data_IF_416717419082
#
_entry.id   IF_416717419082
#
_cell.length_a   1.000
_cell.length_b   1.000
_cell.length_c   1.000
_cell.angle_alpha   90.00
_cell.angle_beta   90.00
_cell.angle_gamma   90.00
#
_symmetry.space_group_name_H-M   'P 1'
#
loop_
_entity.id
_entity.type
_entity.pdbx_description
1 polymer ?
#
# COMPACT_ATOMS: atom_id res chain seq x y z
N UNK A 1 20.27 -46.44 23.59
CA UNK A 1 21.65 -46.23 22.68
C UNK A 1 22.55 -45.12 22.99
N UNK A 2 23.25 -45.52 24.29
CA UNK A 2 24.59 -44.39 24.50
C UNK A 2 25.75 -45.28 24.48
N UNK A 3 26.79 -44.59 23.57
CA UNK A 3 27.46 -44.99 23.08
C UNK A 3 29.09 -44.21 23.80
N UNK A 4 29.62 -44.81 24.80
CA UNK A 4 30.91 -44.29 25.54
C UNK A 4 32.31 -44.20 24.44
N UNK A 5 32.79 -43.19 24.38
CA UNK A 5 34.13 -43.54 24.23
C UNK A 5 35.13 -43.94 25.20
N UNK A 6 36.02 -44.82 24.86
CA UNK A 6 37.06 -45.43 25.51
C UNK A 6 38.16 -44.54 24.80
N UNK A 7 39.32 -44.41 26.16
CA UNK A 7 40.40 -43.79 25.41
C UNK A 7 41.52 -44.18 26.06
N UNK A 8 42.58 -44.85 24.98
CA UNK A 8 43.54 -45.81 25.61
C UNK A 8 44.88 -44.59 25.41
N UNK A 9 45.68 -44.46 26.58
CA UNK A 9 46.68 -44.17 26.54
C UNK A 9 48.03 -45.04 26.14
N UNK A 10 48.46 -44.40 25.08
CA UNK A 10 49.95 -45.52 25.31
C UNK A 10 50.79 -44.57 25.37
N UNK A 11 52.29 -45.21 26.48
CA UNK A 11 53.40 -44.74 26.53
C UNK A 11 54.26 -44.76 26.13
N UNK A 12 55.18 -44.07 25.26
CA UNK A 12 56.61 -44.28 25.18
C UNK A 12 57.90 -43.54 25.48
N UNK A 13 58.99 -44.38 26.13
CA UNK A 13 59.73 -44.49 26.86
C UNK A 13 61.08 -43.24 26.56
N UNK A 14 61.28 -42.23 27.42
CA UNK A 14 62.65 -41.52 27.39
C UNK A 14 63.69 -42.65 27.49
N UNK A 15 65.02 -42.58 26.45
CA UNK A 15 66.28 -43.12 26.07
C UNK A 15 66.82 -41.80 26.05
N UNK A 16 68.38 -42.38 26.54
CA UNK A 16 69.28 -41.56 27.32
C UNK A 16 70.58 -40.45 26.47
N UNK A 17 70.66 -39.61 27.19
CA UNK A 17 72.29 -38.84 26.59
C UNK A 17 73.25 -40.06 26.26
N UNK A 18 74.11 -39.19 25.41
CA UNK A 18 74.98 -39.78 25.35
C UNK A 18 76.04 -37.97 25.18
N UNK A 19 77.41 -37.74 25.23
CA UNK A 19 78.14 -36.71 25.20
C UNK A 19 78.88 -36.68 24.25
N UNK A 20 79.08 -35.92 22.87
CA UNK A 20 80.41 -36.07 22.42
C UNK A 20 81.19 -34.78 22.12
N UNK A 21 82.21 -34.45 22.31
CA UNK A 21 83.15 -33.47 22.79
C UNK A 21 82.89 -32.55 20.89
N UNK A 22 83.07 -31.26 21.51
CA UNK A 22 83.18 -29.87 20.67
C UNK A 22 84.35 -30.11 19.44
N UNK A 23 83.81 -30.16 18.25
CA UNK A 23 84.94 -30.34 17.18
C UNK A 23 84.65 -28.70 16.99
N UNK A 24 85.53 -27.52 16.50
CA UNK A 24 85.21 -26.63 16.20
C UNK A 24 85.29 -26.62 14.58
N UNK A 25 84.11 -25.90 14.35
CA UNK A 25 83.42 -25.40 12.91
C UNK A 25 83.36 -24.96 12.44
N UNK A 26 84.71 -24.91 11.33
CA UNK A 26 85.27 -24.06 10.01
C UNK A 26 83.91 -23.18 9.50
N UNK A 27 83.85 -21.90 9.97
CA UNK A 27 82.97 -21.31 9.60
C UNK A 27 83.15 -20.95 7.90
N UNK A 28 82.53 -21.85 6.85
CA UNK A 28 82.41 -21.98 5.43
C UNK A 28 81.35 -20.88 5.05
N UNK A 29 81.75 -19.99 3.99
CA UNK A 29 81.39 -19.44 3.08
C UNK A 29 79.76 -18.90 3.26
N UNK A 30 79.21 -17.74 2.97
CA UNK A 30 78.01 -17.57 2.36
C UNK A 30 77.41 -18.31 1.38
N UNK A 31 75.83 -18.61 1.28
CA UNK A 31 75.53 -19.75 0.21
C UNK A 31 75.67 -18.67 -1.03
N UNK A 32 76.19 -18.96 -2.14
CA UNK A 32 76.86 -18.89 -3.04
C UNK A 32 75.54 -18.29 -4.42
N UNK A 33 74.64 -18.43 -3.91
CA UNK A 33 73.21 -17.89 -4.09
C UNK A 33 72.63 -16.44 -3.67
N UNK A 34 73.00 -16.36 -2.62
CA UNK A 34 72.40 -15.12 -1.65
C UNK A 34 73.77 -14.20 -1.57
N UNK A 35 74.46 -14.60 -1.75
CA UNK A 35 76.14 -13.61 -1.41
C UNK A 35 75.53 -12.55 -2.47
N UNK A 36 75.22 -12.25 -3.91
CA UNK A 36 75.23 -11.46 -4.56
C UNK A 36 74.45 -10.21 -4.10
N UNK A 37 73.08 -10.46 -3.39
CA UNK A 37 71.66 -10.00 -3.02
C UNK A 37 72.13 -9.58 -1.98
N UNK A 38 72.95 -9.38 -1.17
CA UNK A 38 73.11 -9.12 0.38
C UNK A 38 73.99 -7.83 0.31
N UNK A 39 73.54 -6.44 0.74
CA UNK A 39 73.91 -5.08 0.77
C UNK A 39 75.70 -5.26 1.36
N UNK A 40 76.57 -4.60 0.92
CA UNK A 40 78.31 -4.63 1.45
C UNK A 40 78.19 -4.20 2.93
N UNK A 41 77.22 -3.34 3.41
CA UNK A 41 77.03 -2.83 4.86
C UNK A 41 76.71 -3.95 5.85
N UNK A 42 75.69 -4.79 5.36
CA UNK A 42 75.50 -6.00 6.06
C UNK A 42 76.54 -7.25 6.25
N UNK A 43 77.20 -6.92 4.93
CA UNK A 43 78.42 -7.95 4.76
C UNK A 43 79.23 -7.74 6.04
N UNK A 44 79.55 -6.29 5.84
CA UNK A 44 80.50 -5.37 6.98
C UNK A 44 79.89 -5.87 8.37
N UNK A 45 78.59 -5.88 8.47
CA UNK A 45 78.00 -5.88 9.70
C UNK A 45 78.57 -7.47 10.29
N UNK A 46 77.96 -8.55 9.04
CA UNK A 46 78.12 -9.83 9.66
C UNK A 46 79.65 -10.34 9.94
N UNK A 47 80.57 -9.78 9.54
CA UNK A 47 82.20 -9.60 9.57
C UNK A 47 82.47 -9.56 10.99
N UNK A 48 81.80 -8.44 11.68
CA UNK A 48 82.19 -8.11 12.98
C UNK A 48 81.85 -8.76 14.23
N UNK A 49 80.43 -9.70 13.62
CA UNK A 49 79.63 -9.97 15.15
C UNK A 49 80.50 -11.36 15.53
N UNK A 50 80.88 -11.73 16.51
CA UNK A 50 81.54 -12.46 17.12
C UNK A 50 81.01 -13.63 17.32
N UNK A 51 80.54 -14.59 17.36
CA UNK A 51 79.60 -15.93 17.44
C UNK A 51 80.23 -16.53 18.51
N UNK A 52 79.23 -16.08 19.46
CA UNK A 52 79.16 -16.49 21.15
C UNK A 52 78.57 -17.85 20.61
N UNK A 53 79.27 -18.96 21.97
CA UNK A 53 78.89 -20.19 22.37
C UNK A 53 77.06 -20.35 22.24
N UNK A 54 76.53 -19.57 22.92
CA UNK A 54 75.24 -18.98 22.86
C UNK A 54 74.36 -18.84 21.85
N UNK A 55 74.88 -18.38 21.04
CA UNK A 55 74.54 -17.69 19.69
C UNK A 55 74.76 -18.94 18.36
N UNK A 56 75.74 -19.80 18.87
CA UNK A 56 76.21 -21.06 18.09
C UNK A 56 74.54 -21.89 17.91
N UNK A 57 74.20 -22.18 19.53
CA UNK A 57 73.06 -23.06 19.88
C UNK A 57 71.96 -23.03 19.29
N UNK A 58 71.79 -21.53 19.27
CA UNK A 58 70.14 -20.52 18.48
C UNK A 58 70.39 -20.84 17.17
N UNK A 59 71.40 -21.00 16.44
CA UNK A 59 71.52 -21.04 15.21
C UNK A 59 71.74 -22.34 14.69
N UNK A 60 72.31 -23.31 14.71
CA UNK A 60 71.98 -24.72 14.74
C UNK A 60 70.96 -25.27 14.65
N UNK A 61 69.94 -25.49 15.39
CA UNK A 61 69.10 -26.12 14.63
C UNK A 61 67.72 -25.20 13.52
N UNK A 62 67.97 -23.95 13.82
CA UNK A 62 67.30 -23.50 12.49
C UNK A 62 68.19 -23.48 10.65
N UNK A 63 69.86 -23.59 11.04
CA UNK A 63 70.16 -24.27 9.63
C UNK A 63 69.94 -25.53 9.42
N UNK A 64 70.17 -26.32 10.52
CA UNK A 64 69.06 -28.16 10.01
C UNK A 64 67.66 -28.20 9.42
N UNK A 65 67.12 -27.00 10.03
CA UNK A 65 65.94 -26.82 9.66
C UNK A 65 65.41 -25.89 8.23
N UNK A 66 66.42 -25.10 8.06
CA UNK A 66 66.32 -24.28 6.39
C UNK A 66 67.21 -25.27 5.67
N UNK A 67 68.35 -25.92 5.94
CA UNK A 67 69.09 -26.34 4.68
C UNK A 67 70.52 -25.90 4.21
N UNK A 68 70.60 -24.21 5.19
CA UNK A 68 71.59 -23.15 4.71
C UNK A 68 72.84 -23.09 6.10
N UNK A 69 73.72 -22.74 4.92
CA UNK A 69 74.60 -22.39 6.65
C UNK A 69 74.64 -20.98 7.40
N UNK A 70 75.31 -21.70 8.34
CA UNK A 70 74.77 -20.67 9.50
C UNK A 70 75.55 -19.54 9.27
N UNK A 71 76.46 -19.19 8.71
CA UNK A 71 76.84 -17.28 8.07
C UNK A 71 75.13 -17.40 7.02
N UNK A 72 74.73 -17.99 6.53
CA UNK A 72 73.44 -17.41 5.24
C UNK A 72 71.97 -17.26 6.69
N UNK A 73 72.21 -18.03 7.74
CA UNK A 73 70.77 -17.60 8.33
C UNK A 73 70.70 -16.60 9.65
N UNK A 74 72.40 -16.49 9.86
CA UNK A 74 72.34 -15.37 10.53
C UNK A 74 72.45 -14.06 9.65
N UNK A 75 72.65 -13.07 7.99
CA UNK A 75 72.61 -13.16 6.91
C UNK A 75 71.10 -12.68 7.74
N UNK A 76 70.13 -14.02 7.18
CA UNK A 76 68.96 -13.55 7.50
C UNK A 76 67.59 -12.95 8.90
N UNK A 77 68.60 -13.23 9.85
CA UNK A 77 67.99 -12.92 10.75
C UNK A 77 68.82 -11.71 11.53
N UNK A 78 69.69 -10.61 10.65
CA UNK A 78 70.57 -9.51 10.60
C UNK A 78 69.23 -8.85 9.72
N UNK A 79 69.47 -9.12 8.63
CA UNK A 79 67.89 -8.48 7.16
C UNK A 79 66.89 -8.06 8.47
N UNK A 80 66.24 -9.14 8.87
CA UNK A 80 64.76 -9.21 9.98
C UNK A 80 65.01 -8.92 10.93
N UNK A 81 66.27 -8.27 11.44
CA UNK A 81 66.87 -7.06 12.40
C UNK A 81 66.96 -5.57 12.34
N UNK A 82 67.52 -5.80 11.25
CA UNK A 82 67.64 -4.44 10.23
C UNK A 82 66.48 -3.78 9.82
N UNK A 83 65.36 -5.05 9.05
CA UNK A 83 64.13 -4.82 9.12
C UNK A 83 63.37 -4.06 10.24
N UNK A 84 63.36 -4.88 11.44
CA UNK A 84 62.63 -4.92 12.99
C UNK A 84 62.96 -3.53 13.36
N UNK A 85 64.41 -2.94 13.27
CA UNK A 85 65.10 -1.64 13.98
C UNK A 85 64.85 -0.53 12.54
N UNK A 86 64.49 -0.58 11.37
CA UNK A 86 64.30 0.30 10.70
C UNK A 86 62.67 0.78 10.71
N UNK A 87 62.09 -0.23 10.91
CA UNK A 87 60.62 -0.18 11.48
C UNK A 87 60.08 1.33 12.15
N UNK A 88 61.35 1.60 13.17
CA UNK A 88 60.69 2.44 14.11
C UNK A 88 61.58 3.76 13.18
N UNK A 89 62.10 4.00 13.14
CA UNK A 89 62.50 5.51 12.32
C UNK A 89 62.75 5.97 10.76
N UNK A 90 61.91 6.50 10.32
CA UNK A 90 61.76 7.36 8.68
C UNK A 90 61.11 6.39 7.31
N UNK A 91 59.89 7.06 7.47
CA UNK A 91 59.12 7.09 6.02
C UNK A 91 60.07 8.11 4.89
N UNK A 92 60.38 7.94 3.89
CA UNK A 92 59.64 7.15 2.84
C UNK A 92 60.80 6.61 2.14
N UNK A 93 61.42 5.97 2.19
CA UNK A 93 62.70 4.90 1.14
C UNK A 93 61.85 3.35 1.34
N UNK A 94 61.37 2.76 2.54
CA UNK A 94 60.42 2.17 2.89
C UNK A 94 59.43 1.41 1.76
N UNK A 95 58.76 2.05 0.42
CA UNK A 95 58.15 2.13 -0.35
C UNK A 95 59.09 1.35 -1.59
N UNK A 96 60.58 1.57 -1.61
CA UNK A 96 61.01 1.23 -2.77
C UNK A 96 61.63 -0.29 -2.28
N UNK A 97 62.18 -0.32 -0.93
CA UNK A 97 62.72 -1.61 -0.66
C UNK A 97 61.97 -3.22 -0.23
N UNK A 98 60.42 -2.31 0.08
CA UNK A 98 59.04 -3.17 0.02
C UNK A 98 58.32 -3.81 -1.19
N UNK A 99 58.62 -3.02 -1.99
CA UNK A 99 58.55 -3.75 -3.63
C UNK A 99 59.18 -4.58 -4.00
N UNK A 100 61.17 -4.25 -3.97
CA UNK A 100 61.69 -5.30 -3.97
C UNK A 100 62.06 -6.78 -3.33
N UNK A 101 60.90 -6.49 -2.41
CA UNK A 101 60.98 -8.23 -1.42
C UNK A 101 59.14 -8.33 -1.95
N UNK A 102 58.60 -7.26 -2.19
CA UNK A 102 56.71 -7.99 -2.21
C UNK A 102 56.94 -8.53 -4.12
N UNK A 103 57.80 -8.25 -4.77
CA UNK A 103 58.19 -8.80 -6.08
C UNK A 103 58.89 -10.47 -6.03
N UNK A 104 59.72 -10.66 -4.83
CA UNK A 104 60.76 -11.39 -4.63
C UNK A 104 59.88 -12.63 -3.81
N UNK A 105 58.65 -12.34 -3.33
CA UNK A 105 58.04 -13.71 -2.07
C UNK A 105 56.19 -13.26 -3.08
N UNK A 106 56.06 -12.37 -4.37
CA UNK A 106 54.98 -12.40 -4.74
C UNK A 106 53.97 -12.37 -3.85
N UNK A 107 53.82 -11.29 -2.99
CA UNK A 107 52.64 -11.02 -1.82
C UNK A 107 51.42 -10.53 -2.72
N UNK A 108 51.23 -10.30 -3.91
CA UNK A 108 50.09 -10.37 -5.07
C UNK A 108 49.75 -11.84 -5.16
N UNK A 109 49.06 -12.40 -4.27
CA UNK A 109 48.33 -13.66 -4.87
C UNK A 109 47.31 -13.61 -4.92
N UNK A 110 46.20 -14.24 -5.80
CA UNK A 110 45.38 -14.53 -5.66
C UNK A 110 44.71 -15.39 -4.55
N UNK A 111 43.90 -14.88 -3.73
CA UNK A 111 43.30 -16.11 -3.00
C UNK A 111 42.48 -17.02 -3.39
N UNK A 112 41.67 -18.20 -3.32
CA UNK A 112 40.83 -18.86 -3.70
C UNK A 112 39.70 -18.44 -4.13
N UNK A 113 38.56 -17.20 -3.58
CA UNK A 113 37.61 -17.02 -3.91
C UNK A 113 38.11 -15.99 -4.52
N UNK A 114 39.14 -15.26 -5.13
CA UNK A 114 39.32 -14.14 -5.91
C UNK A 114 39.17 -15.04 -7.55
N UNK A 115 40.22 -16.27 -7.27
CA UNK A 115 40.46 -17.04 -8.40
C UNK A 115 38.76 -17.65 -8.95
N UNK A 116 38.33 -18.23 -8.29
CA UNK A 116 36.75 -19.23 -8.78
C UNK A 116 35.86 -17.88 -9.36
N UNK A 117 36.02 -16.25 -8.86
CA UNK A 117 35.15 -15.72 -9.23
C UNK A 117 35.59 -15.37 -10.72
N UNK A 118 36.74 -15.29 -10.96
CA UNK A 118 37.87 -14.74 -11.88
C UNK A 118 37.03 -15.86 -13.24
N UNK A 119 37.43 -17.18 -12.20
CA UNK A 119 36.61 -18.13 -13.35
C UNK A 119 35.60 -18.29 -13.51
N UNK A 120 34.55 -18.25 -12.83
CA UNK A 120 33.06 -17.91 -12.75
C UNK A 120 32.63 -16.88 -14.12
N UNK A 121 33.56 -15.92 -14.31
CA UNK A 121 33.63 -14.72 -15.17
C UNK A 121 34.14 -14.71 -16.71
N UNK A 122 34.56 -15.82 -16.52
CA UNK A 122 35.57 -16.33 -17.67
C UNK A 122 36.55 -14.75 -17.66
N UNK A 123 37.28 -14.67 -16.60
CA UNK A 123 38.53 -13.30 -16.89
C UNK A 123 39.80 -14.30 -16.67
N UNK A 124 40.60 -13.54 -17.60
CA UNK A 124 40.25 -12.21 -18.65
C UNK A 124 39.61 -12.24 -19.60
N UNK A 125 38.72 -11.49 -19.66
CA UNK A 125 38.19 -10.47 -21.13
C UNK A 125 39.52 -10.13 -21.51
N UNK A 126 39.85 -9.97 -22.84
CA UNK A 126 40.89 -8.88 -23.57
C UNK A 126 39.80 -8.27 -24.07
N UNK A 127 40.54 -7.00 -23.96
CA UNK A 127 40.58 -5.86 -24.84
C UNK A 127 39.72 -5.08 -25.27
N UNK A 128 38.82 -3.62 -25.20
CA UNK A 128 38.16 -2.61 -25.78
C UNK A 128 37.14 -3.00 -25.87
N UNK A 129 36.10 -2.12 -25.17
CA UNK A 129 34.51 -2.97 -25.48
C UNK A 129 34.21 -2.40 -26.90
N UNK A 130 35.04 -1.66 -27.61
CA UNK A 130 34.87 -0.95 -28.82
C UNK A 130 35.54 -2.39 -30.13
N UNK A 131 36.46 -2.84 -29.57
CA UNK A 131 37.40 -4.02 -30.38
C UNK A 131 36.15 -5.35 -30.03
N UNK A 132 35.62 -5.53 -29.13
CA UNK A 132 34.99 -6.75 -28.84
C UNK A 132 33.68 -6.98 -29.90
N UNK A 133 32.89 -5.56 -29.93
CA UNK A 133 31.52 -5.43 -30.79
C UNK A 133 32.12 -5.65 -32.08
N UNK A 134 32.61 -4.85 -32.60
CA UNK A 134 33.49 -4.96 -33.89
C UNK A 134 33.99 -6.96 -34.40
N UNK A 135 34.01 -8.16 -32.78
CA UNK A 135 34.03 -8.98 -33.85
C UNK A 135 33.14 -10.10 -34.11
N UNK A 136 32.86 -11.09 -35.02
CA UNK A 136 31.72 -12.00 -35.65
C UNK A 136 31.70 -12.99 -34.29
N UNK A 137 31.03 -13.56 -34.48
CA UNK A 137 30.21 -14.04 -33.02
C UNK A 137 31.33 -15.37 -33.33
N UNK A 138 31.56 -15.98 -34.21
CA UNK A 138 32.48 -17.03 -35.08
C UNK A 138 34.21 -16.68 -34.25
N UNK A 139 34.68 -15.56 -34.29
CA UNK A 139 35.82 -14.90 -33.92
C UNK A 139 35.83 -14.88 -32.67
N UNK A 140 34.72 -14.13 -31.86
CA UNK A 140 34.09 -14.32 -30.16
C UNK A 140 34.65 -15.60 -29.46
N UNK A 141 33.68 -16.52 -30.34
CA UNK A 141 34.16 -18.06 -29.90
C UNK A 141 35.61 -18.38 -29.72
N UNK A 142 36.25 -18.16 -30.87
CA UNK A 142 37.44 -18.66 -31.11
C UNK A 142 38.97 -18.29 -30.38
N UNK A 143 38.26 -16.66 -29.82
CA UNK A 143 39.61 -15.87 -29.06
C UNK A 143 39.30 -16.00 -27.86
N UNK A 144 37.31 -16.84 -27.15
CA UNK A 144 36.82 -16.85 -25.91
C UNK A 144 37.70 -18.54 -25.83
N UNK A 145 37.92 -19.56 -26.73
CA UNK A 145 38.67 -20.36 -26.38
C UNK A 145 40.28 -20.65 -26.21
N UNK A 146 40.90 -19.32 -26.89
CA UNK A 146 42.50 -19.40 -26.16
C UNK A 146 42.14 -18.38 -25.06
N UNK A 147 41.92 -17.69 -24.63
CA UNK A 147 41.56 -17.37 -23.11
C UNK A 147 41.26 -18.77 -22.43
N UNK A 148 41.06 -19.57 -23.05
CA UNK A 148 40.54 -20.83 -21.59
C UNK A 148 42.13 -21.23 -20.84
N UNK A 149 43.02 -21.32 -21.72
CA UNK A 149 44.44 -21.14 -21.31
C UNK A 149 44.54 -20.19 -20.59
N UNK A 150 44.17 -18.56 -19.89
CA UNK A 150 44.72 -17.31 -19.01
C UNK A 150 43.53 -17.84 -17.79
N UNK A 151 42.61 -18.60 -18.10
CA UNK A 151 42.16 -18.93 -16.67
C UNK A 151 42.64 -19.95 -16.10
N UNK A 152 43.67 -20.92 -16.89
CA UNK A 152 44.38 -22.30 -16.33
C UNK A 152 45.20 -21.43 -15.50
N UNK A 153 46.04 -20.55 -16.22
CA UNK A 153 47.11 -20.03 -15.02
C UNK A 153 46.92 -19.26 -13.98
N UNK A 154 45.53 -18.86 -13.48
CA UNK A 154 45.05 -18.44 -12.16
C UNK A 154 44.54 -19.87 -11.22
N UNK A 155 44.17 -20.74 -11.49
CA UNK A 155 44.63 -22.07 -11.24
C UNK A 155 46.07 -22.32 -10.69
N UNK A 156 47.14 -22.50 -12.32
CA UNK A 156 48.42 -22.41 -12.07
C UNK A 156 49.17 -21.55 -10.56
N UNK A 157 48.74 -20.68 -10.63
CA UNK A 157 48.93 -20.03 -9.34
C UNK A 157 48.35 -20.09 -7.71
N UNK A 158 47.62 -21.28 -8.08
CA UNK A 158 47.09 -21.94 -6.68
C UNK A 158 47.39 -23.29 -6.88
N UNK A 159 47.98 -23.40 -7.98
CA UNK A 159 49.36 -25.08 -7.74
C UNK A 159 50.66 -24.19 -6.82
N UNK A 160 51.22 -23.21 -7.22
CA UNK A 160 52.10 -22.68 -6.50
C UNK A 160 52.03 -22.12 -5.55
N UNK A 161 50.69 -22.06 -4.58
CA UNK A 161 50.58 -22.35 -3.36
C UNK A 161 50.26 -23.33 -2.77
N UNK A 162 49.88 -24.68 -3.64
CA UNK A 162 50.36 -26.09 -2.95
C UNK A 162 49.28 -26.51 -3.06
N UNK A 163 47.65 -26.04 -3.43
CA UNK A 163 46.45 -26.46 -3.96
C UNK A 163 46.86 -27.26 -4.89
N UNK A 164 46.49 -28.93 -4.40
CA UNK A 164 46.85 -30.04 -6.00
C UNK A 164 45.14 -29.57 -7.19
N UNK A 165 45.57 -30.64 -8.06
CA UNK A 165 44.28 -31.03 -9.15
C UNK A 165 43.07 -30.96 -8.15
N UNK A 166 42.80 -31.89 -6.89
CA UNK A 166 41.99 -32.12 -6.60
C UNK A 166 41.18 -30.92 -5.75
N UNK A 167 42.07 -30.37 -4.88
CA UNK A 167 41.59 -28.93 -4.00
C UNK A 167 40.79 -27.61 -5.28
N UNK A 168 41.61 -27.81 -6.51
CA UNK A 168 41.06 -26.49 -7.24
C UNK A 168 40.25 -26.84 -7.74
N UNK A 169 39.69 -28.52 -8.49
CA UNK A 169 38.44 -28.74 -8.41
C UNK A 169 37.62 -28.57 -7.03
N UNK A 170 37.65 -28.80 -6.19
CA UNK A 170 36.84 -28.52 -5.46
C UNK A 170 36.66 -27.22 -4.78
N UNK A 171 37.43 -25.74 -5.39
CA UNK A 171 37.15 -24.64 -5.22
C UNK A 171 36.28 -24.07 -6.47
N UNK A 172 36.34 -24.70 -7.87
CA UNK A 172 35.33 -24.43 -8.56
C UNK A 172 33.97 -24.90 -8.54
N UNK A 173 33.67 -26.04 -7.79
CA UNK A 173 33.01 -26.57 -7.47
C UNK A 173 31.94 -25.61 -6.01
N UNK A 174 32.78 -25.73 -5.10
CA UNK A 174 32.23 -24.51 -4.01
C UNK A 174 32.13 -23.26 -4.82
N UNK A 175 32.23 -22.47 -5.75
CA UNK A 175 31.92 -21.58 -5.99
C UNK A 175 30.67 -21.62 -7.27
N UNK A 176 30.33 -22.62 -7.33
CA UNK A 176 28.74 -22.50 -7.89
C UNK A 176 28.09 -22.49 -6.94
N UNK A 177 26.88 -21.66 -7.23
CA UNK A 177 25.73 -21.23 -6.27
C UNK A 177 24.92 -22.33 -6.07
N UNK A 178 24.44 -22.77 -4.87
CA UNK A 178 23.81 -24.03 -3.64
C UNK A 178 22.80 -23.14 -3.31
N UNK A 179 21.65 -23.30 -3.93
CA UNK A 179 20.43 -22.48 -3.49
C UNK A 179 20.24 -23.04 -1.73
N UNK A 180 19.74 -21.91 -1.03
CA UNK A 180 19.64 -22.05 0.63
C UNK A 180 18.14 -22.95 0.80
N UNK A 181 17.87 -23.17 1.28
CA UNK A 181 16.64 -24.03 1.95
C UNK A 181 15.31 -23.23 1.68
N UNK A 182 15.69 -22.07 2.02
CA UNK A 182 14.19 -21.27 1.62
C UNK A 182 14.03 -20.82 0.86
N UNK A 183 14.96 -20.77 -0.35
CA UNK A 183 14.58 -21.17 -2.18
C UNK A 183 14.36 -22.34 -2.63
N UNK A 184 14.87 -23.10 -2.54
CA UNK A 184 13.93 -24.70 -2.99
C UNK A 184 12.88 -24.75 -1.81
N UNK A 185 12.15 -24.46 -0.93
CA UNK A 185 10.81 -24.32 -0.49
C UNK A 185 10.09 -23.12 -1.13
N UNK A 186 10.50 -22.39 -1.81
CA UNK A 186 9.86 -21.04 -2.42
C UNK A 186 9.98 -21.96 -4.41
N UNK A 187 10.86 -22.54 -4.50
CA UNK A 187 10.19 -23.28 -5.85
C UNK A 187 9.34 -24.40 -5.62
N UNK A 188 9.48 -24.73 -4.48
CA UNK A 188 8.49 -26.21 -4.27
C UNK A 188 7.33 -25.44 -4.24
N UNK A 189 6.87 -24.45 -3.50
CA UNK A 189 5.49 -23.35 -3.18
C UNK A 189 5.30 -23.07 -4.61
N UNK A 190 6.21 -22.93 -5.39
CA UNK A 190 5.57 -22.25 -7.09
C UNK A 190 5.46 -23.57 -7.48
N UNK A 191 5.38 -24.30 -7.34
CA UNK A 191 5.17 -26.01 -8.47
C UNK A 191 6.25 -25.92 -9.37
N UNK A 192 7.51 -25.64 -9.04
CA UNK A 192 8.57 -25.85 -10.26
C UNK A 192 8.99 -26.85 -10.22
N UNK A 193 9.10 -27.81 -9.58
CA UNK A 193 9.36 -29.22 -9.25
C UNK A 193 8.55 -30.37 -10.30
N UNK A 194 7.29 -29.47 -10.15
CA UNK A 194 5.84 -30.65 -10.85
C UNK A 194 6.07 -29.82 -12.11
N UNK A 195 6.43 -30.87 -13.26
CA UNK A 195 6.37 -30.53 -14.47
C UNK A 195 5.32 -30.63 -15.35
N UNK A 196 4.12 -30.83 -14.80
CA UNK A 196 2.93 -31.07 -15.83
C UNK A 196 2.26 -29.61 -15.42
N UNK A 197 2.52 -28.88 -13.93
CA UNK A 197 1.95 -27.91 -13.56
C UNK A 197 3.43 -26.31 -13.99
N UNK A 198 4.20 -26.57 -14.09
CA UNK A 198 4.98 -25.73 -14.43
C UNK A 198 5.05 -25.40 -16.41
N UNK A 199 4.55 -26.63 -16.67
CA UNK A 199 3.96 -26.04 -18.03
C UNK A 199 2.42 -25.95 -18.40
N UNK A 200 1.64 -25.90 -17.27
CA UNK A 200 0.43 -25.58 -17.30
C UNK A 200 0.49 -24.08 -17.43
N UNK A 201 1.37 -23.51 -16.49
CA UNK A 201 1.31 -22.24 -15.81
C UNK A 201 2.48 -21.20 -16.81
N UNK A 202 3.36 -21.73 -17.50
CA UNK A 202 4.18 -21.55 -18.14
C UNK A 202 5.39 -20.23 -17.54
N UNK A 203 5.83 -21.22 -16.37
CA UNK A 203 6.92 -20.93 -15.92
C UNK A 203 8.04 -20.17 -16.41
N UNK A 204 8.43 -21.62 -17.14
CA UNK A 204 9.32 -21.17 -18.14
C UNK A 204 9.51 -19.86 -19.34
N UNK A 205 8.52 -19.42 -19.65
CA UNK A 205 8.14 -18.44 -20.71
C UNK A 205 9.08 -17.11 -20.55
N UNK A 206 9.60 -16.76 -21.76
CA UNK A 206 10.13 -15.53 -22.18
C UNK A 206 11.41 -15.46 -21.22
N UNK A 207 12.34 -16.70 -20.54
CA UNK A 207 13.36 -17.01 -20.61
C UNK A 207 14.87 -16.40 -21.30
N UNK A 208 15.16 -15.51 -21.66
CA UNK A 208 16.11 -14.92 -22.18
C UNK A 208 17.09 -15.70 -21.93
N UNK A 209 17.82 -16.30 -22.69
CA UNK A 209 19.78 -16.63 -22.97
C UNK A 209 20.32 -15.62 -22.12
N UNK A 210 20.38 -13.98 -21.80
CA UNK A 210 21.34 -13.16 -21.24
C UNK A 210 20.92 -13.05 -19.93
N UNK A 211 19.44 -13.79 -19.09
CA UNK A 211 19.57 -13.92 -17.78
C UNK A 211 20.73 -15.37 -17.79
N UNK A 212 20.69 -16.29 -18.33
CA UNK A 212 21.38 -17.85 -18.14
C UNK A 212 22.81 -17.08 -18.32
N UNK A 213 23.33 -16.30 -19.17
CA UNK A 213 24.48 -15.91 -19.44
C UNK A 213 25.16 -15.03 -17.97
N UNK A 214 24.02 -14.25 -17.30
CA UNK A 214 24.25 -13.38 -16.00
C UNK A 214 24.48 -14.33 -14.90
N UNK A 215 23.42 -15.04 -15.09
CA UNK A 215 23.35 -16.13 -13.82
C UNK A 215 24.45 -17.04 -13.64
N UNK A 216 25.16 -17.60 -14.89
CA UNK A 216 26.78 -17.94 -15.10
C UNK A 216 27.69 -17.34 -14.59
N UNK A 217 27.65 -16.30 -14.66
CA UNK A 217 28.75 -15.07 -14.37
C UNK A 217 28.99 -15.31 -12.99
N UNK A 218 27.92 -15.15 -11.49
CA UNK A 218 27.61 -15.68 -10.01
C UNK A 218 27.34 -16.83 -9.86
N UNK A 219 27.98 -18.20 -10.57
CA UNK A 219 27.67 -19.23 -9.89
C UNK A 219 26.69 -20.09 -9.93
N UNK A 220 25.68 -19.62 -10.80
CA UNK A 220 23.63 -19.73 -10.96
C UNK A 220 24.16 -20.44 -12.41
N UNK A 221 24.07 -21.43 -12.38
CA UNK A 221 24.37 -22.28 -13.79
C UNK A 221 23.20 -23.46 -13.84
N UNK A 222 23.00 -24.05 -14.79
CA UNK A 222 21.84 -24.91 -15.36
C UNK A 222 20.66 -24.64 -14.71
N UNK A 223 20.26 -26.04 -14.39
CA UNK A 223 18.88 -25.93 -13.73
C UNK A 223 18.52 -25.22 -12.69
N UNK A 224 19.38 -24.91 -11.69
CA UNK A 224 19.16 -23.81 -10.98
C UNK A 224 18.56 -22.24 -11.17
N UNK A 225 19.05 -22.16 -12.37
CA UNK A 225 19.18 -20.86 -13.17
C UNK A 225 17.74 -20.56 -13.68
N UNK A 226 17.34 -21.85 -13.99
CA UNK A 226 15.76 -21.93 -14.75
C UNK A 226 14.99 -22.33 -14.17
N UNK A 227 15.07 -22.78 -12.21
CA UNK A 227 14.30 -22.74 -11.24
C UNK A 227 14.38 -20.97 -10.52
N UNK A 228 15.32 -20.79 -10.95
CA UNK A 228 15.06 -19.04 -10.15
C UNK A 228 14.28 -18.60 -11.19
N UNK A 229 14.32 -18.55 -12.65
CA UNK A 229 13.63 -17.75 -13.56
C UNK A 229 11.82 -18.61 -13.24
N UNK A 230 12.09 -20.09 -13.23
CA UNK A 230 10.19 -20.43 -13.08
C UNK A 230 9.79 -19.79 -11.47
N UNK A 231 10.35 -19.88 -10.43
CA UNK A 231 10.03 -18.78 -9.43
C UNK A 231 9.99 -17.35 -9.17
N UNK A 232 10.11 -16.85 -10.75
CA UNK A 232 10.44 -15.28 -10.10
C UNK A 232 8.93 -14.56 -10.55
N UNK A 233 7.96 -15.46 -10.99
CA UNK A 233 6.51 -15.04 -11.14
C UNK A 233 5.98 -13.68 -10.14
N UNK A 234 5.19 -12.84 -10.39
CA UNK A 234 4.48 -12.23 -9.06
C UNK A 234 2.69 -13.15 -9.22
N UNK A 235 2.30 -13.28 -8.37
CA UNK A 235 1.20 -13.87 -8.12
C UNK A 235 0.04 -12.94 -8.07
N UNK A 236 -0.91 -12.82 -8.67
CA UNK A 236 -2.27 -11.66 -8.85
C UNK A 236 -2.21 -11.45 -7.49
N UNK A 237 -3.50 -10.16 -6.80
CA UNK A 237 -3.38 -10.21 -5.49
C UNK A 237 -4.77 -10.56 -5.29
N UNK A 238 -4.98 -10.89 -4.29
CA UNK A 238 -6.06 -11.57 -3.68
C UNK A 238 -7.40 -10.91 -3.83
N UNK A 239 -7.53 -9.85 -4.18
CA UNK A 239 -8.49 -8.94 -4.74
C UNK A 239 -8.91 -8.99 -6.11
N UNK A 240 -7.69 -9.11 -7.22
CA UNK A 240 -7.57 -9.51 -8.20
C UNK A 240 -8.55 -10.95 -9.06
N UNK A 241 -8.25 -11.74 -8.22
CA UNK A 241 -8.92 -13.13 -8.07
C UNK A 241 -10.10 -13.17 -7.69
N UNK A 242 -10.80 -12.25 -6.35
CA UNK A 242 -11.60 -12.30 -6.24
C UNK A 242 -12.41 -11.51 -7.18
N UNK A 243 -12.30 -10.73 -7.63
CA UNK A 243 -12.73 -10.02 -8.92
C UNK A 243 -12.92 -11.06 -10.33
N UNK A 244 -11.92 -11.32 -10.30
CA UNK A 244 -12.38 -12.74 -11.92
C UNK A 244 -13.04 -13.86 -10.86
N UNK A 245 -13.67 -14.32 -10.02
CA UNK A 245 -14.32 -15.49 -9.60
C UNK A 245 -16.00 -14.24 -9.25
N UNK A 246 -16.18 -13.23 -9.11
CA UNK A 246 -16.96 -12.93 -9.38
C UNK A 246 -17.49 -12.41 -10.22
N UNK A 247 -16.51 -12.06 -11.17
CA UNK A 247 -16.70 -11.84 -12.82
C UNK A 247 -17.45 -13.36 -13.46
N UNK A 248 -17.22 -14.32 -13.06
CA UNK A 248 -17.60 -15.69 -13.36
C UNK A 248 -16.60 -16.24 -14.16
N UNK A 249 -14.99 -15.75 -14.30
CA UNK A 249 -14.35 -16.27 -15.15
C UNK A 249 -13.42 -17.78 -14.75
N UNK A 250 -13.86 -17.21 -13.53
CA UNK A 250 -12.70 -18.42 -12.17
C UNK A 250 -13.60 -19.03 -11.71
N UNK A 251 -13.29 -20.48 -11.69
CA UNK A 251 -14.45 -21.23 -10.57
C UNK A 251 -14.30 -21.28 -9.33
N UNK A 252 -14.79 -21.76 -8.35
CA UNK A 252 -13.86 -22.26 -7.03
C UNK A 252 -12.88 -22.93 -6.86
N UNK A 253 -12.85 -24.40 -7.57
CA UNK A 253 -11.77 -24.68 -8.01
C UNK A 253 -10.72 -23.95 -8.36
N UNK A 254 -10.43 -23.11 -9.52
CA UNK A 254 -9.35 -22.31 -9.66
C UNK A 254 -9.19 -21.24 -8.78
N UNK A 255 -9.99 -21.28 -7.82
CA UNK A 255 -9.13 -20.08 -6.68
C UNK A 255 -8.89 -21.53 -5.69
N UNK A 256 -9.39 -22.32 -5.50
CA UNK A 256 -8.44 -24.07 -4.79
C UNK A 256 -7.22 -24.39 -4.65
N UNK A 257 -6.94 -24.23 -6.13
CA UNK A 257 -5.38 -24.63 -6.69
C UNK A 257 -4.79 -23.19 -6.41
N UNK A 258 -5.23 -21.94 -7.01
CA UNK A 258 -4.58 -20.38 -6.80
C UNK A 258 -3.42 -20.56 -5.55
N UNK A 259 -5.09 -20.54 -4.39
CA UNK A 259 -4.25 -20.87 -2.78
C UNK A 259 -3.62 -21.52 -2.35
N UNK A 260 -3.24 -22.73 -3.14
CA UNK A 260 -2.10 -23.73 -2.91
C UNK A 260 -1.13 -23.09 -3.39
N UNK A 261 -0.73 -22.68 -4.90
CA UNK A 261 0.39 -21.57 -5.49
C UNK A 261 0.21 -20.81 -4.08
N UNK A 262 -0.14 -19.87 -3.43
CA UNK A 262 0.08 -18.73 -2.57
C UNK A 262 0.40 -19.31 -1.26
N UNK A 263 0.78 -20.66 -1.29
CA UNK A 263 0.68 -21.25 0.11
C UNK A 263 -0.16 -20.67 1.37
N UNK A 264 -0.96 -20.99 0.76
CA UNK A 264 -2.54 -20.58 1.78
C UNK A 264 -2.52 -21.21 2.73
N UNK A 265 -2.82 -21.02 3.84
CA UNK A 265 -2.93 -22.00 4.84
C UNK A 265 -4.43 -22.95 4.49
N UNK A 266 -4.52 -24.05 5.18
CA UNK A 266 -5.70 -24.85 4.42
C UNK A 266 -7.71 -24.04 5.59
N UNK A 267 -6.39 -24.32 6.55
CA UNK A 267 -7.80 -23.63 7.76
C UNK A 267 -8.61 -22.76 7.19
N UNK A 268 -7.83 -21.21 6.93
CA UNK A 268 -8.48 -20.51 6.75
C UNK A 268 -9.01 -20.10 5.33
N UNK A 269 -9.02 -21.48 4.12
CA UNK A 269 -9.16 -21.01 3.23
C UNK A 269 -11.05 -20.77 2.82
N UNK A 270 -11.79 -21.58 3.18
CA UNK A 270 -13.12 -21.36 3.28
C UNK A 270 -13.86 -20.13 3.44
N UNK A 271 -12.91 -19.63 5.21
CA UNK A 271 -13.73 -18.37 5.91
C UNK A 271 -13.18 -17.13 4.20
N UNK A 272 -11.83 -17.32 4.20
CA UNK A 272 -11.12 -16.00 3.10
C UNK A 272 -12.43 -16.22 1.62
N UNK A 273 -12.75 -17.50 1.19
CA UNK A 273 -13.69 -17.66 0.03
C UNK A 273 -14.91 -16.73 0.21
N UNK A 274 -15.60 -16.78 1.64
CA UNK A 274 -16.73 -16.15 2.12
C UNK A 274 -16.62 -14.38 1.43
N UNK A 275 -16.06 -14.21 2.39
CA UNK A 275 -15.17 -12.87 1.74
C UNK A 275 -15.43 -12.14 0.30
N UNK A 276 -15.27 -13.18 -0.44
CA UNK A 276 -15.33 -12.73 -2.11
C UNK A 276 -16.67 -12.61 -2.65
N UNK A 277 -17.90 -12.95 -1.74
CA UNK A 277 -19.21 -12.53 -1.99
C UNK A 277 -19.45 -10.81 -1.33
N UNK A 278 -20.01 -10.29 -1.58
CA UNK A 278 -20.52 -8.73 -1.64
C UNK A 278 -21.93 -8.92 -0.54
N UNK A 279 -21.55 -8.00 0.68
CA UNK A 279 -22.11 -7.92 1.06
C UNK A 279 -23.51 -6.87 1.22
N UNK A 280 -24.12 -6.84 1.19
CA UNK A 280 -25.50 -6.05 0.59
C UNK A 280 -24.96 -4.35 1.07
N UNK A 281 -25.53 -3.14 -0.02
CA UNK A 281 -25.21 -2.21 0.54
C UNK A 281 -26.06 -1.53 1.34
N UNK A 282 -26.24 -0.41 2.17
CA UNK A 282 -26.67 -0.01 3.72
C UNK A 282 -28.03 0.81 3.03
N UNK A 283 -27.66 1.08 1.46
CA UNK A 283 -29.23 1.62 0.89
C UNK A 283 -30.03 0.61 0.61
N UNK A 284 -29.47 -0.90 0.07
CA UNK A 284 -30.22 -2.09 -0.50
C UNK A 284 -30.93 -2.55 0.79
N UNK A 285 -30.10 -3.01 2.06
CA UNK A 285 -30.73 -3.31 3.23
C UNK A 285 -31.77 -2.29 3.46
N UNK A 286 -31.66 -1.13 4.12
CA UNK A 286 -32.75 0.15 3.99
C UNK A 286 -33.96 -0.33 3.27
N UNK A 287 -33.54 -0.41 2.16
CA UNK A 287 -35.31 -0.74 0.86
C UNK A 287 -35.63 -2.16 1.26
N UNK A 288 -34.54 -3.22 1.43
CA UNK A 288 -35.37 -4.62 2.00
C UNK A 288 -36.55 -3.97 3.71
N UNK A 289 -35.72 -3.43 4.38
CA UNK A 289 -36.18 -3.04 5.42
C UNK A 289 -37.63 -2.49 5.24
N UNK A 290 -37.44 -1.56 4.49
CA UNK A 290 -38.98 -0.59 3.78
C UNK A 290 -40.08 -1.38 3.19
N UNK A 291 -39.62 -2.76 2.07
CA UNK A 291 -39.99 -3.14 1.39
C UNK A 291 -40.60 -4.66 2.49
N UNK A 292 -40.11 -4.46 3.65
CA UNK A 292 -40.51 -5.78 4.47
C UNK A 292 -40.13 -6.94 3.90
N UNK A 293 -38.48 -7.33 3.26
CA UNK A 293 -38.71 -8.34 2.46
C UNK A 293 -37.47 -9.13 3.25
N UNK A 294 -37.25 -8.00 4.55
CA UNK A 294 -36.25 -8.59 6.08
C UNK A 294 -36.70 -8.27 6.97
N UNK A 295 -36.75 -9.16 8.30
CA UNK A 295 -36.87 -8.68 9.39
C UNK A 295 -35.70 -7.76 10.10
N UNK A 296 -35.79 -7.83 11.32
CA UNK A 296 -34.58 -7.29 12.66
C UNK A 296 -33.89 -7.92 12.67
N UNK A 297 -33.86 -8.97 12.89
CA UNK A 297 -32.40 -10.03 13.10
C UNK A 297 -31.61 -10.60 11.80
N UNK A 298 -32.38 -10.16 10.30
CA UNK A 298 -31.76 -10.17 9.46
C UNK A 298 -31.37 -8.90 9.09
N UNK A 299 -31.83 -7.89 9.48
CA UNK A 299 -31.16 -6.48 9.28
C UNK A 299 -30.03 -6.23 10.41
N UNK A 300 -30.08 -6.42 11.29
CA UNK A 300 -28.75 -6.82 12.23
C UNK A 300 -27.09 -8.25 11.92
N UNK A 301 -27.87 -8.80 11.08
CA UNK A 301 -26.99 -9.65 10.56
C UNK A 301 -26.08 -9.17 9.80
N UNK A 302 -26.91 -8.25 8.71
CA UNK A 302 -26.52 -7.62 7.53
C UNK A 302 -25.77 -6.88 7.83
N UNK A 303 -25.78 -5.96 9.23
CA UNK A 303 -24.94 -4.67 9.35
C UNK A 303 -23.94 -5.34 10.22
N UNK A 304 -23.69 -5.94 10.84
CA UNK A 304 -23.00 -7.01 11.17
C UNK A 304 -21.81 -7.65 10.50
N UNK A 305 -22.28 -8.28 8.97
CA UNK A 305 -21.37 -8.46 7.76
C UNK A 305 -21.07 -7.13 7.73
N UNK A 306 -21.59 -6.17 7.44
CA UNK A 306 -20.58 -4.84 7.07
C UNK A 306 -19.25 -4.29 8.22
N UNK A 307 -19.61 -4.89 9.14
CA UNK A 307 -18.72 -4.45 10.13
C UNK A 307 -18.97 -3.61 11.14
N UNK A 308 -20.53 -2.90 11.28
CA UNK A 308 -20.98 -2.36 12.58
C UNK A 308 -21.13 -3.42 13.86
N UNK A 309 -20.66 -2.62 14.80
CA UNK A 309 -20.86 -3.67 15.93
C UNK A 309 -21.54 -2.51 17.50
N UNK A 310 -21.60 -3.30 18.41
CA UNK A 310 -21.80 -2.85 19.74
C UNK A 310 -22.97 -1.36 19.56
N UNK A 311 -22.34 -0.28 19.75
CA UNK A 311 -23.26 1.25 20.14
C UNK A 311 -23.60 1.68 18.40
N UNK A 312 -22.62 1.22 17.86
CA UNK A 312 -22.87 1.49 16.29
C UNK A 312 -23.76 0.90 15.59
N UNK A 313 -24.10 -0.44 15.86
CA UNK A 313 -24.82 -1.19 15.39
C UNK A 313 -26.50 -0.78 15.72
N UNK A 314 -26.38 -0.81 17.11
CA UNK A 314 -28.08 -0.46 17.96
C UNK A 314 -28.04 1.15 16.62
N UNK A 315 -27.80 1.90 16.72
CA UNK A 315 -27.62 3.18 16.63
C UNK A 315 -28.15 3.71 14.62
N UNK A 316 -27.58 2.22 13.82
CA UNK A 316 -27.74 2.04 12.59
C UNK A 316 -28.85 1.29 12.41
N UNK A 317 -29.57 0.18 13.15
CA UNK A 317 -30.84 -0.24 13.15
C UNK A 317 -32.12 0.22 13.69
N UNK A 318 -32.08 1.18 14.67
CA UNK A 318 -32.61 2.06 15.04
C UNK A 318 -32.66 3.14 13.90
N UNK A 319 -31.76 3.57 13.15
CA UNK A 319 -31.80 4.95 12.60
C UNK A 319 -32.40 4.60 11.29
N UNK A 320 -32.31 2.77 10.78
CA UNK A 320 -33.21 1.95 9.83
C UNK A 320 -34.37 2.51 9.72
N UNK A 321 -34.89 1.82 10.83
CA UNK A 321 -36.06 1.67 11.33
C UNK A 321 -37.10 3.03 11.32
N UNK A 322 -36.21 3.50 12.16
CA UNK A 322 -37.40 5.06 12.51
C UNK A 322 -37.13 6.21 11.19
N UNK A 323 -35.92 6.04 10.13
CA UNK A 323 -36.10 6.63 8.77
C UNK A 323 -36.84 6.21 7.69
N UNK A 324 -36.68 4.81 7.87
CA UNK A 324 -38.24 4.33 7.07
C UNK A 324 -39.78 4.55 7.09
N UNK A 325 -39.99 4.30 9.08
CA UNK A 325 -41.19 4.19 8.95
C UNK A 325 -42.03 5.36 9.70
N UNK A 326 -41.22 6.78 9.72
CA UNK A 326 -41.24 8.17 10.09
C UNK A 326 -42.17 8.66 9.39
N UNK A 327 -41.95 8.82 8.22
CA UNK A 327 -42.24 9.64 7.04
C UNK A 327 -43.71 9.18 6.23
N UNK A 328 -43.95 7.41 6.61
CA UNK A 328 -45.57 6.55 6.42
C UNK A 328 -46.04 6.82 7.29
N UNK A 329 -46.12 6.41 9.10
CA UNK A 329 -46.63 6.42 10.11
C UNK A 329 -47.14 8.23 10.27
N UNK A 330 -46.35 9.38 9.66
CA UNK A 330 -46.84 10.80 9.59
C UNK A 330 -47.87 11.18 8.34
N UNK A 331 -47.58 10.36 7.60
CA UNK A 331 -48.56 9.87 6.49
C UNK A 331 -50.23 10.01 6.58
N UNK A 332 -50.07 8.51 7.23
CA UNK A 332 -50.81 8.39 7.67
C UNK A 332 -51.98 8.79 8.83
N UNK A 333 -51.18 9.28 9.71
CA UNK A 333 -52.03 10.51 10.97
C UNK A 333 -52.24 11.33 9.96
N UNK A 334 -52.00 11.93 9.36
CA UNK A 334 -52.00 13.30 8.36
C UNK A 334 -53.25 13.11 7.94
N UNK A 335 -53.57 11.53 7.28
CA UNK A 335 -55.01 11.39 6.84
C UNK A 335 -56.27 10.81 7.60
N UNK A 336 -55.76 10.92 8.76
CA UNK A 336 -56.41 10.20 9.61
C UNK A 336 -56.85 8.81 10.00
N UNK A 337 -55.86 7.81 9.50
CA UNK A 337 -55.96 6.42 9.05
C UNK A 337 -55.04 6.00 10.43
N UNK A 338 -54.57 6.41 11.50
CA UNK A 338 -53.87 5.84 12.53
C UNK A 338 -54.48 7.34 13.38
N UNK A 339 -54.20 6.96 15.16
CA UNK A 339 -54.09 8.23 16.04
C UNK A 339 -52.56 8.04 16.29
N UNK A 340 -52.16 9.68 16.59
CA UNK A 340 -51.09 9.78 17.25
C UNK A 340 -50.70 9.03 18.33
N UNK A 341 -50.90 8.03 18.94
CA UNK A 341 -50.33 7.23 19.88
C UNK A 341 -49.89 6.13 19.60
N UNK A 342 -50.51 5.62 17.88
CA UNK A 342 -50.11 4.81 17.49
C UNK A 342 -48.72 4.97 16.30
N UNK A 343 -48.33 6.31 16.45
CA UNK A 343 -47.45 5.98 15.89
C UNK A 343 -46.23 7.01 16.99
N UNK A 344 -46.50 7.25 18.18
CA UNK A 344 -45.57 7.19 19.47
C UNK A 344 -45.16 6.03 19.48
N UNK A 345 -45.89 4.84 19.84
CA UNK A 345 -46.02 3.38 20.09
C UNK A 345 -45.15 2.74 19.11
N UNK A 346 -45.35 2.89 17.63
CA UNK A 346 -43.95 2.30 17.23
C UNK A 346 -42.69 3.24 16.79
N UNK A 347 -42.69 4.54 16.86
CA UNK A 347 -41.17 5.27 16.58
C UNK A 347 -40.65 4.61 18.48
N UNK A 348 -41.07 4.98 19.01
CA UNK A 348 -40.40 4.91 20.76
C UNK A 348 -40.56 3.54 21.19
N UNK A 349 -41.49 2.80 21.38
CA UNK A 349 -41.42 1.51 21.60
C UNK A 349 -40.68 0.17 21.01
N UNK A 350 -41.54 0.33 19.35
CA UNK A 350 -41.04 -0.57 18.89
C UNK A 350 -39.80 -0.17 17.66
N UNK A 351 -39.54 1.03 17.54
CA UNK A 351 -38.35 1.53 17.05
C UNK A 351 -37.34 1.96 17.28
N UNK A 352 -37.17 1.91 19.07
CA UNK A 352 -36.53 2.63 19.97
C UNK A 352 -36.04 3.90 19.83
N UNK A 353 -36.44 4.57 19.17
CA UNK A 353 -36.50 6.50 19.42
C UNK A 353 -36.46 6.67 20.98
N UNK A 354 -35.14 7.46 21.00
CA UNK A 354 -36.01 8.51 22.48
C UNK A 354 -36.84 9.14 22.27
N UNK A 355 -37.91 9.07 23.35
CA UNK A 355 -39.07 9.91 23.26
C UNK A 355 -38.58 11.22 23.45
N UNK A 356 -38.28 12.04 23.78
CA UNK A 356 -37.16 13.29 23.86
C UNK A 356 -37.30 13.48 22.32
N UNK A 357 -36.44 12.90 21.64
CA UNK A 357 -36.62 13.09 20.59
C UNK A 357 -38.05 12.66 19.12
N UNK A 358 -38.94 12.04 19.79
CA UNK A 358 -40.34 11.82 19.00
C UNK A 358 -41.34 13.26 19.57
N UNK A 359 -40.80 13.82 20.59
CA UNK A 359 -41.42 14.97 21.21
C UNK A 359 -40.88 16.19 20.57
N UNK A 360 -39.39 16.27 19.89
CA UNK A 360 -39.13 17.18 19.27
C UNK A 360 -39.27 17.25 17.54
N UNK A 361 -39.80 16.24 17.32
CA UNK A 361 -40.28 15.59 15.84
C UNK A 361 -41.56 16.12 15.84
N UNK A 362 -42.23 15.58 16.80
CA UNK A 362 -43.62 16.23 16.86
C UNK A 362 -43.91 17.84 16.61
N UNK A 363 -43.18 18.89 17.46
CA UNK A 363 -42.88 20.04 17.16
C UNK A 363 -42.47 21.12 16.09
N UNK A 364 -41.59 20.10 15.63
CA UNK A 364 -41.44 20.69 14.00
C UNK A 364 -41.85 20.01 13.05
N UNK A 365 -42.34 19.14 13.09
CA UNK A 365 -43.51 18.56 11.75
C UNK A 365 -44.43 18.33 11.80
N UNK A 366 -45.08 18.59 13.01
CA UNK A 366 -46.54 19.27 13.30
C UNK A 366 -46.48 20.70 13.78
N UNK A 367 -46.34 21.48 12.90
CA UNK A 367 -47.08 22.96 13.39
C UNK A 367 -48.17 22.90 14.26
N UNK A 368 -48.38 23.52 15.23
CA UNK A 368 -49.38 23.72 16.11
C UNK A 368 -50.29 24.35 14.92
N UNK A 369 -51.18 23.06 15.03
CA UNK A 369 -52.86 23.29 14.79
C UNK A 369 -53.22 24.51 14.98
N UNK A 370 -53.05 25.93 14.86
CA UNK A 370 -53.84 26.85 15.10
C UNK A 370 -55.11 26.23 14.02
N UNK A 371 -56.23 25.81 15.12
CA UNK A 371 -57.55 25.37 14.17
C UNK A 371 -57.15 25.75 12.99
N UNK A 372 -57.03 24.43 12.44
CA UNK A 372 -57.73 24.69 10.98
C UNK A 372 -58.96 25.17 11.02
N UNK A 373 -59.26 26.31 10.78
CA UNK A 373 -60.97 26.41 11.03
C UNK A 373 -61.74 25.40 10.63
N UNK A 374 -62.51 24.71 11.11
CA UNK A 374 -63.37 23.22 10.60
C UNK A 374 -63.93 24.13 9.36
N UNK A 375 -63.96 23.02 8.27
CA UNK A 375 -64.09 23.76 7.02
C UNK A 375 -65.56 23.42 6.97
N UNK A 376 -66.46 24.31 7.44
CA UNK A 376 -67.80 24.18 7.24
C UNK A 376 -68.30 25.55 6.75
N UNK A 377 -67.72 26.96 6.87
CA UNK A 377 -67.62 28.23 6.56
C UNK A 377 -67.30 28.56 5.11
N UNK A 378 -66.95 27.56 4.35
CA UNK A 378 -66.16 27.60 2.86
C UNK A 378 -66.96 26.76 1.78
N UNK A 379 -68.07 26.56 1.68
CA UNK A 379 -68.58 25.97 0.61
C UNK A 379 -68.74 26.72 -0.53
N UNK A 380 -68.98 28.14 -0.53
CA UNK A 380 -68.99 29.13 -1.51
C UNK A 380 -67.20 29.78 -1.47
N UNK A 381 -66.97 29.37 -2.49
CA UNK A 381 -65.07 30.25 -2.71
C UNK A 381 -65.28 31.25 -2.91
N UNK A 382 -64.19 32.71 -3.50
CA UNK A 382 -64.34 33.54 -3.48
C UNK A 382 -64.82 33.93 -5.20
N UNK A 383 -64.54 33.07 -5.85
CA UNK A 383 -65.29 32.79 -7.57
C UNK A 383 -66.24 32.53 -7.30
N UNK A 384 -67.28 32.25 -6.45
CA UNK A 384 -68.30 31.84 -6.16
C UNK A 384 -69.43 32.42 -6.07
N UNK A 385 -68.89 33.02 -4.48
CA UNK A 385 -69.24 34.85 -4.07
C UNK A 385 -69.55 35.99 -5.03
N UNK A 386 -68.19 35.85 -5.91
CA UNK A 386 -68.09 37.35 -6.90
C UNK A 386 -68.94 36.93 -8.00
N UNK A 387 -69.62 35.70 -8.30
CA UNK A 387 -70.30 35.32 -9.83
C UNK A 387 -71.78 34.95 -9.08
N UNK A 388 -71.92 34.82 -7.91
CA UNK A 388 -73.30 34.94 -7.30
C UNK A 388 -73.78 36.41 -7.40
N UNK A 389 -72.67 37.40 -7.15
CA UNK A 389 -73.02 39.27 -7.11
C UNK A 389 -73.29 39.47 -8.73
N UNK A 390 -72.40 38.97 -9.52
CA UNK A 390 -72.43 39.25 -11.37
C UNK A 390 -74.02 38.73 -11.95
N UNK A 391 -74.48 37.33 -11.08
CA UNK A 391 -75.83 37.20 -11.71
C UNK A 391 -76.50 38.33 -12.16
N UNK A 392 -77.41 38.00 -13.28
CA UNK A 392 -78.52 39.16 -13.59
C UNK A 392 -79.63 37.97 -13.67
N UNK A 393 -80.52 38.06 -12.64
CA UNK A 393 -80.43 39.18 -11.67
C UNK A 393 -79.51 38.99 -10.41
N UNK A 394 -79.05 39.85 -9.68
CA UNK A 394 -78.12 39.41 -8.56
C UNK A 394 -78.82 38.96 -8.15
N UNK A 395 -77.81 37.86 -7.56
CA UNK A 395 -78.06 36.75 -6.29
C UNK A 395 -77.59 36.69 -4.66
N UNK A 396 -76.72 38.20 -4.88
CA UNK A 396 -76.22 38.66 -3.39
C UNK A 396 -76.24 40.09 -3.33
N UNK A 397 -76.24 40.72 -2.89
CA UNK A 397 -76.22 42.25 -2.82
C UNK A 397 -74.87 42.64 -2.25
N UNK A 398 -74.56 44.25 -2.25
CA UNK A 398 -72.96 44.59 -2.26
C UNK A 398 -73.13 44.23 -0.62
N UNK A 399 -73.84 44.26 0.47
CA UNK A 399 -73.39 44.08 2.08
C UNK A 399 -73.38 42.54 1.93
N UNK A 400 -74.05 41.77 1.43
CA UNK A 400 -74.11 40.19 1.90
C UNK A 400 -72.44 39.59 0.96
N UNK A 401 -72.24 40.24 0.04
CA UNK A 401 -71.35 39.91 -0.64
C UNK A 401 -69.92 40.34 0.65
N UNK A 402 -69.98 41.51 0.47
CA UNK A 402 -68.64 41.83 1.19
C UNK A 402 -68.63 41.20 2.59
N UNK A 403 -70.24 40.78 3.38
CA UNK A 403 -69.87 39.71 4.58
C UNK A 403 -69.15 38.50 4.02
N UNK A 404 -69.78 37.82 3.56
CA UNK A 404 -69.20 37.03 2.71
C UNK A 404 -67.47 36.74 2.31
N UNK A 405 -67.36 37.77 1.50
CA UNK A 405 -65.68 37.88 1.51
C UNK A 405 -65.11 38.30 2.93
N UNK A 406 -65.60 38.62 4.21
CA UNK A 406 -64.87 38.95 5.41
C UNK A 406 -64.95 37.79 6.18
N UNK A 407 -66.15 36.88 5.65
CA UNK A 407 -65.97 35.33 6.36
C UNK A 407 -64.91 34.37 5.37
N UNK A 408 -64.08 34.91 4.40
CA UNK A 408 -62.91 34.68 3.83
C UNK A 408 -61.55 35.08 4.58
N UNK A 409 -61.76 35.76 5.66
CA UNK A 409 -60.39 36.57 5.90
C UNK A 409 -60.16 37.50 5.32
N UNK A 410 -61.04 38.72 4.69
CA UNK A 410 -60.31 39.92 3.91
C UNK A 410 -61.20 40.51 4.41
N UNK A 411 -59.76 41.63 5.12
CA UNK A 411 -60.10 42.59 5.63
C UNK A 411 -61.66 43.33 5.11
N UNK A 412 -62.31 43.99 6.07
CA UNK A 412 -63.47 45.23 5.18
C UNK A 412 -63.46 45.71 4.27
N UNK A 413 -62.00 46.56 4.12
CA UNK A 413 -61.67 47.42 2.76
C UNK A 413 -61.42 46.99 1.91
N UNK A 414 -60.69 45.37 2.18
CA UNK A 414 -59.88 44.00 0.70
C UNK A 414 -61.25 44.22 0.41
N UNK A 415 -62.84 43.58 0.76
CA UNK A 415 -63.89 43.09 0.53
C UNK A 415 -64.30 44.07 -0.06
N UNK A 416 -64.62 45.67 -0.08
CA UNK A 416 -65.13 46.55 -0.87
C UNK A 416 -64.27 46.58 -1.70
N UNK A 417 -63.00 46.53 -2.27
CA UNK A 417 -62.11 46.92 -3.32
C UNK A 417 -62.21 45.66 -4.40
N UNK A 418 -62.44 44.54 -3.74
CA UNK A 418 -62.58 43.31 -4.37
C UNK A 418 -64.43 43.16 -5.25
N UNK A 419 -65.29 43.79 -4.17
CA UNK A 419 -66.61 43.90 -4.99
C UNK A 419 -66.72 45.04 -6.10
N UNK A 420 -66.11 46.33 -5.59
CA UNK A 420 -65.99 47.26 -6.35
C UNK A 420 -64.49 47.39 -8.00
N UNK A 421 -64.30 46.37 -7.74
CA UNK A 421 -63.21 45.92 -9.20
C UNK A 421 -64.38 44.81 -9.78
N UNK A 422 -63.97 43.94 -9.19
CA UNK A 422 -65.00 42.68 -9.90
C UNK A 422 -66.05 42.29 -10.24
N UNK A 423 -67.10 43.10 -9.00
CA UNK A 423 -68.66 42.97 -9.52
C UNK A 423 -69.57 43.81 -10.11
N UNK A 424 -69.14 45.49 -10.06
CA UNK A 424 -69.41 46.75 -10.63
C UNK A 424 -68.79 46.64 -12.08
N UNK A 425 -67.76 45.79 -11.97
CA UNK A 425 -67.17 45.72 -13.80
C UNK A 425 -66.32 46.78 -13.78
N UNK A 426 -65.24 46.93 -15.14
CA UNK A 426 -64.78 48.39 -15.70
C UNK A 426 -65.90 49.61 -15.94
N UNK A 427 -67.24 49.71 -14.99
CA UNK A 427 -67.83 50.90 -15.56
C UNK A 427 -66.93 51.94 -14.70
N UNK A 428 -66.93 53.12 -15.25
CA UNK A 428 -66.07 54.47 -15.01
C UNK A 428 -67.36 54.95 -13.53
N UNK A 429 -66.65 55.41 -12.36
CA UNK A 429 -67.10 56.01 -11.72
C UNK A 429 -68.16 56.88 -12.14
N UNK A 430 -69.29 57.07 -11.65
CA UNK A 430 -70.13 58.42 -12.08
C UNK A 430 -70.23 59.21 -11.54
N UNK A 431 -69.69 59.24 -10.29
CA UNK A 431 -68.93 60.70 -9.46
C UNK A 431 -68.08 61.02 -9.03
N UNK A 432 -67.57 62.16 -9.07
CA UNK A 432 -65.98 62.39 -8.07
C UNK A 432 -65.48 61.65 -6.90
N UNK A 433 -66.87 61.58 -6.53
CA UNK A 433 -66.98 60.85 -5.26
C UNK A 433 -66.45 59.64 -5.15
N UNK A 434 -67.48 58.93 -6.00
CA UNK A 434 -67.17 57.09 -6.16
C UNK A 434 -65.83 57.27 -6.70
N UNK A 435 -65.19 58.20 -7.20
CA UNK A 435 -63.38 57.54 -8.18
C UNK A 435 -63.01 57.72 -6.87
N UNK A 436 -62.75 58.78 -5.48
CA UNK A 436 -62.35 59.01 -4.59
C UNK A 436 -62.39 57.52 -3.64
N UNK A 437 -63.56 57.49 -3.23
CA UNK A 437 -63.22 56.04 -2.90
C UNK A 437 -63.12 55.21 -3.57
N UNK A 438 -62.41 54.93 -4.28
CA UNK A 438 -61.74 53.61 -5.32
C UNK A 438 -60.72 53.93 -4.70
N UNK A 439 -60.08 55.13 -4.92
CA UNK A 439 -58.45 55.44 -5.15
C UNK A 439 -57.80 55.00 -3.09
N UNK A 440 -58.87 55.84 -2.68
CA UNK A 440 -58.26 55.41 -0.55
C UNK A 440 -58.47 54.22 -0.37
N UNK A 441 -59.48 53.10 -1.09
CA UNK A 441 -60.00 51.87 -0.76
C UNK A 441 -58.56 51.74 -1.71
N UNK A 442 -58.21 51.25 -2.29
CA UNK A 442 -56.98 51.12 -2.85
C UNK A 442 -56.02 51.24 -1.72
N UNK A 443 -55.59 52.39 -1.96
CA UNK A 443 -54.58 53.11 -1.28
C UNK A 443 -54.60 52.12 0.21
N UNK A 444 -55.45 51.68 0.94
CA UNK A 444 -55.71 51.31 1.99
C UNK A 444 -55.41 50.20 2.51
N UNK A 445 -56.16 49.16 1.09
CA UNK A 445 -55.59 47.53 0.59
C UNK A 445 -54.48 47.39 0.24
N UNK A 446 -53.23 48.33 -0.54
CA UNK A 446 -52.31 48.66 -0.04
C UNK A 446 -50.50 49.21 1.14
N UNK A 447 -51.82 49.26 2.25
CA UNK A 447 -51.03 49.91 2.93
C UNK A 447 -50.32 51.08 3.63
N UNK A 448 -50.87 51.99 2.08
CA UNK A 448 -50.90 53.44 2.11
C UNK A 448 -51.51 54.59 3.39
N UNK A 449 -51.16 55.77 3.36
CA UNK A 449 -51.98 56.33 4.73
C UNK A 449 -53.53 56.66 2.69
N UNK A 450 -54.41 56.90 3.87
CA UNK A 450 -56.07 57.27 2.99
C UNK A 450 -56.69 57.65 4.24
N UNK A 451 -57.77 58.43 3.70
CA UNK A 451 -59.06 58.94 4.60
C UNK A 451 -60.40 58.44 4.10
N UNK A 452 -61.31 57.60 4.82
CA UNK A 452 -62.53 57.16 4.79
C UNK A 452 -63.37 58.76 4.58
N UNK A 453 -63.81 58.29 3.43
CA UNK A 453 -64.97 58.91 2.30
C UNK A 453 -66.63 58.13 3.48
N UNK A 454 -67.19 59.01 3.97
CA UNK A 454 -68.38 59.07 4.86
C UNK A 454 -69.45 58.73 3.57
N UNK A 455 -70.38 57.42 3.80
CA UNK A 455 -71.57 57.17 2.96
C UNK A 455 -72.21 58.32 2.76
N UNK A 456 -72.88 59.18 3.46
CA UNK A 456 -73.57 60.03 3.53
C UNK A 456 -73.15 60.74 2.25
N UNK A 457 -72.13 61.70 2.26
CA UNK A 457 -70.86 62.19 0.98
C UNK A 457 -71.54 61.48 -0.15
N UNK A 458 -70.94 60.09 -0.51
CA UNK A 458 -71.19 59.36 -1.47
C UNK A 458 -72.72 59.54 -2.09
N UNK A 459 -73.74 59.17 -1.71
CA UNK A 459 -75.61 59.55 -1.13
C UNK A 459 -75.39 60.99 -2.16
N UNK A 460 -74.75 61.87 -1.45
CA UNK A 460 -75.69 63.34 -1.68
C UNK A 460 -74.85 63.69 -3.22
N UNK A 461 -73.65 63.39 -3.04
CA UNK A 461 -72.94 63.32 -4.94
C UNK A 461 -73.79 62.77 -5.53
N UNK A 462 -73.96 61.69 -5.59
CA UNK A 462 -75.03 60.86 -6.37
C UNK A 462 -76.37 61.57 -6.54
N UNK A 463 -77.12 61.98 -5.69
CA UNK A 463 -77.74 62.63 -5.82
C UNK A 463 -78.23 64.08 -6.81
N UNK A 464 -77.10 64.81 -6.15
CA UNK A 464 -76.26 65.86 -6.66
C UNK A 464 -76.57 65.29 -8.40
N UNK A 465 -75.44 64.41 -8.50
CA UNK A 465 -75.26 64.23 -10.16
C UNK A 465 -76.81 64.15 -10.93
N UNK A 466 -77.77 63.33 -10.75
CA UNK A 466 -78.35 63.04 -11.12
C UNK A 466 -79.71 63.79 -11.04
N UNK A 467 -79.48 65.26 -10.08
CA UNK A 467 -80.33 66.17 -10.09
C UNK A 467 -80.10 66.81 -11.03
N UNK A 468 -78.36 66.96 -11.53
CA UNK A 468 -78.26 67.93 -12.40
C UNK A 468 -78.29 67.57 -14.19
N UNK A 469 -78.25 66.21 -13.98
CA UNK A 469 -78.82 65.45 -15.38
C UNK A 469 -80.14 65.64 -15.41
N UNK A 470 -81.03 65.12 -14.44
CA UNK A 470 -82.27 65.88 -15.06
C UNK A 470 -82.76 67.63 -15.18
N UNK A 471 -81.93 68.26 -14.70
CA UNK A 471 -81.80 69.89 -15.09
C UNK A 471 -80.70 69.88 -16.36
N UNK A 472 -80.52 69.14 -17.00
CA UNK A 472 -79.65 69.55 -18.23
C UNK A 472 -80.48 68.78 -19.27
#
# INVERSE_FOLDING_TARGET
MLVSFDTSEASLSTSSSTSTKAEEVEVEALDTEIEPHIPEEVKALIKQLPISEELQDFILPLTEKTGRSPVGTLALLAIGMVAGTALGIASPIANVASYGIDKLIHSYRLDPDSVSKLWLRGFPKGQDAEEWKALTSAEKAAKTAELKDEVEKWFGELSDQGFGSHEQEAVKELARYLPAPTEIMTWAAREVFEPELREKYQLDKFLPPEFLEWAAKVGITGEVAKNYWASHWILPSLTAIQELWRRKILTKEDVDAFWTELDMVPWVREDLFKLFRAVPTRVDVRRFWDMRTIDEPRLRDIYQAQGYWEEDLEDYVMWTKVYVDFPDLMARYKNGWIKLEDVKTQLVEVDKMPEERFEELLQTKIKAVQEERIADTTALTRALIIKGAKAVPPKLTRGETIELLMLKNYDKWEAEYIYDIEVTGAASPETPMEFRQLVESYRHAVGLEFKEVPSELLEADRKRSDLRLKLA
#
